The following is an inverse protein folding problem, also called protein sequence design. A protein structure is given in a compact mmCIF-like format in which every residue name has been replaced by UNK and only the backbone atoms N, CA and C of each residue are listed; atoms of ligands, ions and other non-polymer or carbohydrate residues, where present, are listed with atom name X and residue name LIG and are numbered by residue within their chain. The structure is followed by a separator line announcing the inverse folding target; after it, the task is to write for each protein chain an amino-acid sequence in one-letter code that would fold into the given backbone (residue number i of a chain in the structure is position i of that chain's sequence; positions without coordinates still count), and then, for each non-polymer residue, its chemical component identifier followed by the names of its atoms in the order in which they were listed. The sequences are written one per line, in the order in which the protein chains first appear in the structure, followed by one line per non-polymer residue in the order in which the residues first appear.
data_IF_592939393017
#
_entry.id   IF_592939393017
#
_cell.length_a   1.000
_cell.length_b   1.000
_cell.length_c   1.000
_cell.angle_alpha   90.00
_cell.angle_beta   90.00
_cell.angle_gamma   90.00
#
_symmetry.space_group_name_H-M   'P 1'
#
loop_
_entity.id
_entity.type
_entity.pdbx_description
1 polymer ?
#
# COMPACT_ATOMS: atom_id res chain seq x y z
N UNK A 1 -18.90 3.80 19.66
CA UNK A 1 -18.11 3.22 18.81
C UNK A 1 -18.30 4.19 17.82
N UNK A 2 -17.37 4.82 16.97
CA UNK A 2 -17.37 5.17 15.31
C UNK A 2 -17.14 4.10 14.48
N UNK A 3 -17.99 3.92 13.66
CA UNK A 3 -17.98 2.61 12.98
C UNK A 3 -16.91 2.62 11.81
N UNK A 4 -15.73 2.46 12.08
CA UNK A 4 -14.46 2.25 10.82
C UNK A 4 -15.34 2.24 9.57
N UNK A 5 -15.35 3.32 8.69
CA UNK A 5 -15.80 4.17 7.29
C UNK A 5 -15.47 2.78 6.12
N UNK A 6 -16.29 2.08 5.40
CA UNK A 6 -16.66 1.43 4.64
C UNK A 6 -15.11 1.75 3.53
N UNK A 7 -14.80 2.57 3.23
CA UNK A 7 -13.78 3.76 2.52
C UNK A 7 -13.70 4.97 3.01
N UNK A 8 -12.02 5.36 3.09
CA UNK A 8 -11.10 6.13 4.02
C UNK A 8 -10.15 6.65 2.69
N UNK A 9 -9.95 7.64 2.16
CA UNK A 9 -8.90 8.29 1.53
C UNK A 9 -7.82 9.68 1.84
N UNK A 10 -6.98 9.27 2.41
CA UNK A 10 -5.77 10.11 2.76
C UNK A 10 -5.18 10.22 2.00
N UNK A 11 -4.69 11.58 1.84
CA UNK A 11 -3.19 12.25 0.96
C UNK A 11 -2.39 12.11 2.11
N UNK A 12 -1.63 11.32 1.60
CA UNK A 12 0.14 11.34 2.55
C UNK A 12 1.36 12.52 1.52
N UNK A 13 1.72 13.49 2.81
CA UNK A 13 3.14 13.83 2.30
C UNK A 13 4.18 12.97 1.82
N UNK A 14 4.71 14.07 0.27
CA UNK A 14 5.72 13.35 0.31
C UNK A 14 6.85 12.94 0.32
N UNK A 15 7.17 13.57 1.58
CA UNK A 15 8.07 13.97 2.48
C UNK A 15 7.47 13.22 3.94
N UNK A 16 6.72 12.75 3.82
CA UNK A 16 6.17 11.86 5.32
C UNK A 16 7.20 10.93 5.44
N UNK A 17 7.36 11.00 7.24
CA UNK A 17 8.31 9.72 7.83
C UNK A 17 7.37 8.66 8.44
N UNK A 18 8.19 8.00 8.90
CA UNK A 18 7.51 6.46 9.44
C UNK A 18 6.49 7.21 10.98
N UNK A 19 7.06 7.67 11.29
CA UNK A 19 6.24 8.17 12.56
C UNK A 19 5.29 8.95 12.31
N UNK A 20 4.87 9.75 11.66
CA UNK A 20 4.17 10.41 10.98
C UNK A 20 3.16 9.37 10.62
N UNK A 21 3.47 8.32 9.49
CA UNK A 21 3.07 7.70 9.18
C UNK A 21 2.38 6.86 9.91
N UNK A 22 3.12 5.81 10.84
CA UNK A 22 2.32 4.93 11.74
C UNK A 22 1.35 6.17 12.58
N UNK A 23 1.25 6.93 12.65
CA UNK A 23 0.10 7.83 13.54
C UNK A 23 -0.78 8.05 12.99
N UNK A 24 -1.03 8.12 11.96
CA UNK A 24 -1.78 8.06 10.79
C UNK A 24 -2.94 7.07 10.49
N UNK A 25 -2.16 5.57 10.62
CA UNK A 25 -2.76 4.13 10.80
C UNK A 25 -3.12 3.95 11.98
N UNK A 26 -2.42 4.51 13.14
CA UNK A 26 -2.96 4.16 14.44
C UNK A 26 -4.48 5.00 14.86
N UNK A 27 -4.39 6.18 14.42
CA UNK A 27 -5.20 7.24 14.99
C UNK A 27 -6.92 6.76 13.83
N UNK A 28 -6.50 5.39 12.77
CA UNK A 28 -7.44 4.87 11.70
C UNK A 28 -7.84 3.52 12.18
N UNK A 29 -6.64 2.57 12.44
CA UNK A 29 -6.89 1.27 13.09
C UNK A 29 -6.89 0.95 14.32
N UNK A 30 -7.31 0.36 14.99
CA UNK A 30 -7.06 0.41 16.41
C UNK A 30 -6.76 -1.31 16.92
N UNK A 31 -6.85 -2.08 15.71
CA UNK A 31 -6.25 -3.55 15.80
C UNK A 31 -5.27 -3.85 14.79
N UNK A 32 -4.61 -4.79 14.80
CA UNK A 32 -3.95 -5.63 14.02
C UNK A 32 -4.22 -4.81 12.32
N UNK A 33 -3.48 -4.69 11.94
CA UNK A 33 -3.68 -4.61 10.30
C UNK A 33 -2.70 -4.94 8.78
N UNK A 34 -3.36 -5.31 7.73
CA UNK A 34 -2.48 -5.88 7.07
C UNK A 34 -2.62 -4.03 5.77
N UNK A 35 -1.40 -4.26 5.42
CA UNK A 35 -0.70 -2.75 4.46
C UNK A 35 -0.89 -3.98 3.19
N UNK A 36 -1.39 -3.14 1.82
CA UNK A 36 -1.24 -3.11 0.83
C UNK A 36 -0.89 -2.31 0.03
N UNK A 37 0.09 -2.32 -1.16
CA UNK A 37 0.69 -1.07 -1.70
C UNK A 37 0.41 -1.81 -2.93
N UNK A 38 -0.31 -0.37 -3.86
CA UNK A 38 -0.27 -0.64 -5.28
C UNK A 38 0.71 0.46 -5.99
N UNK A 39 1.94 -0.43 -6.68
CA UNK A 39 2.89 0.58 -7.57
C UNK A 39 2.37 0.20 -8.98
N UNK A 40 2.12 1.57 -9.51
CA UNK A 40 2.31 1.99 -10.95
C UNK A 40 3.07 1.70 -11.53
N UNK A 41 2.63 0.40 -12.83
CA UNK A 41 3.95 0.01 -13.46
C UNK A 41 5.01 0.77 -14.02
N UNK A 42 4.35 2.13 -14.28
CA UNK A 42 5.70 3.06 -14.69
C UNK A 42 6.53 3.56 -13.77
N UNK A 43 6.55 2.70 -12.31
CA UNK A 43 7.73 3.52 -10.97
C UNK A 43 8.37 1.82 -11.47
N UNK A 44 9.03 1.83 -12.55
CA UNK A 44 10.09 0.54 -13.07
C UNK A 44 10.73 0.68 -11.82
N UNK A 45 11.49 1.71 -11.62
CA UNK A 45 12.86 1.88 -10.67
C UNK A 45 12.64 1.28 -8.82
N UNK A 46 11.70 1.59 -8.66
CA UNK A 46 10.45 1.06 -7.49
C UNK A 46 10.66 0.03 -7.26
N UNK A 47 9.68 -0.49 -8.28
CA UNK A 47 9.34 -1.79 -8.16
C UNK A 47 10.81 -2.74 -8.47
N UNK A 48 11.70 -2.61 -8.84
CA UNK A 48 13.34 -3.10 -9.39
C UNK A 48 14.22 -3.11 -7.55
N UNK A 49 13.80 -2.00 -6.83
CA UNK A 49 14.46 -1.86 -5.97
C UNK A 49 13.69 -2.99 -4.07
N UNK A 50 12.21 -2.91 -4.64
CA UNK A 50 11.43 -3.57 -3.63
C UNK A 50 11.58 -5.20 -4.45
N UNK A 51 11.73 -5.65 -5.24
CA UNK A 51 11.63 -7.22 -6.02
C UNK A 51 11.95 -8.12 -5.23
N UNK A 52 13.41 -8.05 -3.96
CA UNK A 52 13.13 -8.63 -3.32
C UNK A 52 12.17 -9.06 -1.76
N UNK A 53 12.17 -7.90 -1.61
CA UNK A 53 11.09 -7.98 -0.32
C UNK A 53 9.49 -8.16 -1.42
N UNK A 54 8.70 -7.45 -2.27
CA UNK A 54 7.40 -7.10 -2.39
C UNK A 54 7.19 -8.55 -2.86
N UNK A 55 5.84 -9.19 -2.26
CA UNK A 55 5.24 -10.02 -3.19
C UNK A 55 4.23 -9.71 -3.67
N UNK A 56 3.85 -9.55 -4.89
CA UNK A 56 2.74 -9.36 -5.87
C UNK A 56 1.76 -10.48 -5.62
N UNK A 57 0.35 -10.28 -5.53
CA UNK A 57 -0.73 -10.94 -5.60
C UNK A 57 -1.55 -10.84 -7.03
N UNK A 58 -1.72 -9.05 -7.52
CA UNK A 58 -2.44 -9.15 -8.29
C UNK A 58 -1.86 -8.03 -9.41
N UNK A 59 -2.33 -7.40 -10.61
CA UNK A 59 -1.97 -6.38 -11.45
C UNK A 59 -3.76 -6.16 -12.50
N UNK A 60 -3.95 -5.44 -12.23
CA UNK A 60 -4.86 -4.48 -12.64
C UNK A 60 -4.77 -3.42 -13.51
N UNK A 61 -5.51 -2.46 -14.09
CA UNK A 61 -5.87 -1.39 -14.70
C UNK A 61 -6.50 -0.51 -13.01
N UNK A 62 -5.39 0.99 -13.44
CA UNK A 62 -5.40 1.71 -12.43
C UNK A 62 -6.56 2.74 -12.73
N UNK A 63 -7.14 3.83 -11.65
CA UNK A 63 -8.22 4.53 -12.10
C UNK A 63 -7.30 5.75 -13.00
N UNK A 64 -8.36 6.19 -13.83
CA UNK A 64 -8.00 7.54 -14.63
C UNK A 64 -7.29 8.15 -14.01
N UNK A 65 -6.91 8.35 -12.45
CA UNK A 65 -6.40 9.91 -11.85
C UNK A 65 -4.89 9.27 -12.42
N UNK A 66 -4.28 8.08 -12.16
CA UNK A 66 -3.33 7.85 -12.85
C UNK A 66 -3.24 7.84 -14.60
N UNK A 67 -2.09 7.57 -15.12
CA UNK A 67 -2.04 7.71 -16.62
C UNK A 67 -2.91 6.44 -17.01
N UNK A 68 -3.14 5.97 -17.91
CA UNK A 68 -3.87 4.83 -18.07
C UNK A 68 -2.97 3.25 -17.84
N UNK A 69 -2.51 3.22 -17.21
CA UNK A 69 -1.60 2.34 -16.39
C UNK A 69 -1.96 1.33 -15.63
N UNK A 70 -0.98 0.24 -15.39
CA UNK A 70 -1.54 -1.10 -14.78
C UNK A 70 -0.81 -0.59 -13.53
N UNK A 71 -1.16 -1.72 -12.08
CA UNK A 71 -0.75 -1.24 -10.82
C UNK A 71 -0.61 -2.83 -10.71
N UNK A 72 0.61 -2.74 -9.67
CA UNK A 72 0.80 -4.12 -8.90
C UNK A 72 0.43 -3.93 -7.65
N UNK A 73 -0.07 -4.51 -7.03
CA UNK A 73 -0.98 -4.68 -6.05
C UNK A 73 0.03 -5.84 -4.93
N UNK A 74 0.51 -5.66 -3.60
CA UNK A 74 1.29 -6.50 -3.40
C UNK A 74 0.93 -6.03 -1.72
N UNK A 75 2.43 -6.87 -1.05
CA UNK A 75 2.77 -6.54 0.31
C UNK A 75 4.42 -6.71 0.62
N UNK A 76 5.13 -6.39 1.65
CA UNK A 76 6.07 -6.60 2.32
C UNK A 76 6.11 -7.94 2.41
N UNK A 77 7.49 -8.69 2.09
CA UNK A 77 7.79 -9.83 2.63
C UNK A 77 8.32 -9.97 4.02
N UNK A 78 7.23 -10.38 4.48
CA UNK A 78 7.38 -10.41 6.14
C UNK A 78 8.15 -11.71 6.59
N UNK A 79 9.21 -11.94 7.26
CA UNK A 79 10.07 -13.16 7.30
C UNK A 79 9.48 -14.73 7.68
N UNK A 80 7.96 -14.38 7.73
CA UNK A 80 7.48 -16.10 8.81
C UNK A 80 6.01 -16.10 8.21
N UNK A 81 5.25 -15.60 7.40
CA UNK A 81 3.89 -15.88 7.11
C UNK A 81 3.67 -15.39 6.05
N UNK A 82 3.43 -15.81 4.83
CA UNK A 82 2.72 -15.50 3.72
C UNK A 82 1.32 -16.43 4.00
N UNK A 83 -0.25 -15.22 4.50
CA UNK A 83 -1.17 -15.67 4.53
C UNK A 83 -1.97 -15.89 2.96
N UNK A 84 -1.68 -16.81 2.68
CA UNK A 84 -2.42 -17.15 0.96
C UNK A 84 -3.74 -17.27 1.47
#
# INVERSE_FOLDING_TARGET
MRSIPKKEEILLDEEIDEQEFVSIINSIYKQDCYIYAIIPENEQDLLNELSNNFIEFNKFPLPRTFPREMGYMGCERQSKTIYL
#
